data_IF_773353625317
#
_entry.id   IF_773353625317
#
_cell.length_a   1.000
_cell.length_b   1.000
_cell.length_c   1.000
_cell.angle_alpha   90.00
_cell.angle_beta   90.00
_cell.angle_gamma   90.00
#
_symmetry.space_group_name_H-M   'P 1'
#
loop_
_entity.id
_entity.type
_entity.pdbx_description
1 polymer ?
#
# COMPACT_ATOMS: atom_id res chain seq x y z
N UNK A 1 -26.83 -1.43 -5.23
CA UNK A 1 -27.24 -1.70 -7.10
C UNK A 1 -25.95 -2.41 -7.20
N UNK A 2 -26.49 -3.68 -7.78
CA UNK A 2 -24.85 -4.83 -8.39
C UNK A 2 -24.32 -4.56 -9.84
N UNK A 3 -23.33 -3.62 -8.94
CA UNK A 3 -22.20 -3.76 -10.35
C UNK A 3 -21.86 -4.50 -11.07
N UNK A 4 -22.35 -4.41 -12.54
CA UNK A 4 -21.87 -5.11 -13.44
C UNK A 4 -20.08 -4.65 -14.24
N UNK A 5 -19.19 -5.02 -13.03
CA UNK A 5 -17.40 -4.83 -13.82
C UNK A 5 -17.32 -5.00 -15.16
N UNK A 6 -17.64 -6.02 -15.38
CA UNK A 6 -16.75 -6.59 -16.82
C UNK A 6 -17.54 -5.70 -17.55
N UNK A 7 -19.23 -5.09 -17.87
CA UNK A 7 -19.47 -3.82 -18.63
C UNK A 7 -18.56 -3.06 -18.15
N UNK A 8 -18.54 -2.04 -17.10
CA UNK A 8 -17.54 -0.93 -17.04
C UNK A 8 -16.00 -0.85 -17.77
N UNK A 9 -15.63 -2.09 -17.12
CA UNK A 9 -14.35 -1.99 -17.77
C UNK A 9 -14.51 -2.48 -19.92
N UNK A 10 -15.54 -2.79 -20.15
CA UNK A 10 -15.59 -2.52 -21.63
C UNK A 10 -15.82 -1.39 -21.93
N UNK A 11 -16.76 -0.34 -21.45
CA UNK A 11 -16.84 0.80 -22.07
C UNK A 11 -15.96 1.66 -21.87
N UNK A 12 -14.35 1.52 -20.38
CA UNK A 12 -13.43 2.02 -20.23
C UNK A 12 -12.32 1.67 -21.65
N UNK A 13 -12.69 0.28 -21.84
CA UNK A 13 -12.12 -0.27 -22.77
C UNK A 13 -12.22 0.69 -24.57
N UNK A 14 -13.37 0.83 -24.47
CA UNK A 14 -13.53 2.26 -25.61
C UNK A 14 -13.66 3.54 -25.79
N UNK A 15 -12.62 3.99 -24.57
CA UNK A 15 -12.60 5.27 -24.41
C UNK A 15 -12.42 6.63 -25.73
N UNK A 16 -11.57 5.35 -26.56
CA UNK A 16 -11.11 6.14 -27.76
C UNK A 16 -12.15 6.73 -28.45
N UNK A 17 -13.53 5.58 -28.45
CA UNK A 17 -14.49 5.95 -29.49
C UNK A 17 -15.61 6.77 -28.53
N UNK A 18 -16.07 6.66 -27.13
CA UNK A 18 -17.34 7.21 -26.33
C UNK A 18 -16.01 7.32 -25.01
N UNK A 19 -14.98 8.31 -24.96
CA UNK A 19 -14.78 9.09 -23.98
C UNK A 19 -15.57 9.41 -22.75
N UNK A 20 -16.85 9.84 -22.86
CA UNK A 20 -17.56 10.00 -22.32
C UNK A 20 -18.61 9.23 -21.37
N UNK A 21 -18.91 7.71 -22.05
CA UNK A 21 -19.35 6.62 -21.50
C UNK A 21 -18.34 5.82 -20.55
N UNK A 22 -16.70 6.17 -20.94
CA UNK A 22 -15.39 5.72 -20.30
C UNK A 22 -15.32 6.49 -18.49
N UNK A 23 -15.30 7.74 -19.10
CA UNK A 23 -15.30 8.80 -17.72
C UNK A 23 -16.34 8.35 -16.56
N UNK A 24 -17.52 7.88 -17.45
CA UNK A 24 -18.69 7.70 -16.92
C UNK A 24 -18.64 6.07 -15.52
N UNK A 25 -18.32 5.53 -16.78
CA UNK A 25 -17.86 4.12 -16.31
C UNK A 25 -16.39 3.94 -14.73
N UNK A 26 -15.38 5.00 -14.88
CA UNK A 26 -14.58 4.95 -14.73
C UNK A 26 -15.41 5.32 -13.14
N UNK A 27 -16.24 7.03 -13.04
CA UNK A 27 -16.66 7.43 -12.26
C UNK A 27 -17.46 6.36 -11.10
N UNK A 28 -18.26 5.03 -11.56
CA UNK A 28 -19.05 4.48 -10.92
C UNK A 28 -18.43 3.21 -10.45
N UNK A 29 -16.97 3.02 -11.31
CA UNK A 29 -15.92 2.04 -10.14
C UNK A 29 -15.37 2.75 -9.11
N UNK A 30 -14.75 3.77 -9.63
CA UNK A 30 -14.47 5.08 -8.50
C UNK A 30 -14.97 5.13 -6.96
N UNK A 31 -16.36 5.41 -7.01
CA UNK A 31 -17.54 5.17 -5.98
C UNK A 31 -17.34 4.20 -5.26
N UNK A 32 -17.89 2.81 -5.83
CA UNK A 32 -17.78 2.06 -5.45
C UNK A 32 -16.61 0.83 -4.36
N UNK A 33 -15.16 1.55 -5.41
CA UNK A 33 -14.26 0.66 -4.87
C UNK A 33 -13.14 1.26 -4.28
N UNK A 34 -13.19 3.09 -4.02
CA UNK A 34 -12.16 3.74 -3.48
C UNK A 34 -11.95 3.40 -2.18
N UNK A 35 -12.92 3.18 -1.35
CA UNK A 35 -12.94 3.20 -0.16
C UNK A 35 -12.01 1.63 0.28
N UNK A 36 -12.57 0.65 -0.17
CA UNK A 36 -11.60 -0.72 -0.29
C UNK A 36 -10.79 -0.52 -0.94
N UNK A 37 -9.83 0.15 -1.68
CA UNK A 37 -8.96 0.52 -2.26
C UNK A 37 -7.90 1.49 -1.35
N UNK A 38 -8.01 2.44 -0.50
CA UNK A 38 -7.59 3.24 0.04
C UNK A 38 -7.35 2.54 1.76
N UNK A 39 -8.00 1.59 2.23
CA UNK A 39 -7.97 1.08 3.31
C UNK A 39 -7.22 -0.55 2.94
N UNK A 40 -7.25 -0.80 1.90
CA UNK A 40 -5.92 -1.79 1.38
C UNK A 40 -4.91 -1.03 1.36
N UNK A 41 -4.46 0.11 0.98
CA UNK A 41 -3.44 0.63 0.87
C UNK A 41 -2.84 1.24 2.17
N UNK A 42 -3.87 1.65 3.00
CA UNK A 42 -3.75 2.14 4.39
C UNK A 42 -3.12 1.00 5.56
N UNK A 43 -3.69 -0.37 5.17
CA UNK A 43 -2.80 -1.27 5.72
C UNK A 43 -1.64 -1.87 5.16
N UNK A 44 -1.43 -1.42 3.72
CA UNK A 44 -0.01 -2.34 3.26
C UNK A 44 1.16 -1.10 3.75
N UNK A 45 0.47 0.09 4.16
CA UNK A 45 1.46 1.43 4.33
C UNK A 45 1.57 1.24 5.79
N UNK A 46 2.68 1.01 6.25
CA UNK A 46 3.23 0.59 7.22
C UNK A 46 3.91 1.75 7.70
N UNK A 47 3.60 3.08 7.33
CA UNK A 47 4.78 4.42 7.96
C UNK A 47 3.78 5.01 8.23
N UNK A 48 4.08 5.45 9.33
CA UNK A 48 2.89 6.50 10.04
C UNK A 48 3.14 8.25 9.16
N UNK A 49 4.04 8.34 8.38
CA UNK A 49 4.45 9.78 7.93
C UNK A 49 3.66 9.56 6.53
N UNK A 50 3.15 11.01 6.06
CA UNK A 50 2.31 11.39 5.28
C UNK A 50 1.63 10.02 4.75
N UNK A 51 0.62 9.49 5.69
CA UNK A 51 0.12 8.27 5.50
C UNK A 51 -1.26 8.33 4.69
N UNK A 52 -2.10 9.45 5.02
CA UNK A 52 -3.38 9.76 4.12
C UNK A 52 -2.89 10.51 2.70
N UNK A 53 -2.13 11.03 2.81
CA UNK A 53 -1.45 11.96 1.60
C UNK A 53 -1.22 10.83 0.45
N UNK A 54 -0.11 9.75 1.19
CA UNK A 54 0.41 8.39 -0.18
C UNK A 54 -0.69 7.44 -0.43
N UNK A 55 -1.86 7.11 0.78
CA UNK A 55 -2.84 6.47 0.56
C UNK A 55 -4.01 7.25 -0.45
N UNK A 56 -4.00 8.23 -0.97
CA UNK A 56 -5.04 8.96 -1.25
C UNK A 56 -4.75 9.18 -3.26
N UNK A 57 -3.13 9.40 -3.30
CA UNK A 57 -2.51 9.42 -4.11
C UNK A 57 -2.08 7.67 -4.82
N UNK A 58 -1.91 7.00 -4.09
CA UNK A 58 -1.93 5.30 -4.38
C UNK A 58 -3.43 4.85 -5.31
N UNK A 59 -4.44 5.17 -4.22
CA UNK A 59 -5.35 5.27 -4.40
C UNK A 59 -6.23 5.99 -5.87
N UNK A 60 -5.74 6.87 -6.08
CA UNK A 60 -5.88 7.84 -7.57
C UNK A 60 -4.99 6.77 -8.65
N UNK A 61 -4.30 6.52 -8.30
CA UNK A 61 -3.27 5.92 -9.01
C UNK A 61 -3.58 4.46 -9.31
N UNK A 62 -4.30 4.06 -8.63
CA UNK A 62 -4.85 2.53 -9.37
C UNK A 62 -5.82 2.72 -10.01
N UNK A 63 -6.77 3.83 -9.70
CA UNK A 63 -8.44 4.00 -10.93
C UNK A 63 -7.48 4.64 -11.87
N UNK A 64 -6.45 5.05 -12.09
CA UNK A 64 -5.81 5.77 -13.32
C UNK A 64 -5.26 4.78 -14.45
N UNK A 65 -4.45 3.58 -13.56
CA UNK A 65 -4.05 2.55 -13.52
C UNK A 65 -5.14 1.94 -14.71
N UNK A 66 -6.38 1.49 -14.11
CA UNK A 66 -7.44 1.15 -14.40
C UNK A 66 -8.04 1.52 -15.14
N UNK A 67 -8.09 3.34 -15.44
CA UNK A 67 -8.21 3.73 -17.45
C UNK A 67 -7.86 3.43 -18.16
N UNK A 68 -6.12 3.73 -18.12
CA UNK A 68 -5.21 3.17 -18.91
C UNK A 68 -5.48 1.73 -19.12
N UNK A 69 -5.05 0.76 -18.44
CA UNK A 69 -5.39 -0.56 -18.68
C UNK A 69 -6.67 -1.65 -17.97
N UNK A 70 -8.00 -1.29 -18.67
CA UNK A 70 -8.81 -2.00 -18.20
C UNK A 70 -9.03 -3.43 -18.89
N UNK A 71 -7.74 -4.20 -18.22
CA UNK A 71 -7.59 -5.70 -18.31
C UNK A 71 -7.92 -6.45 -17.53
N UNK A 72 -9.12 -7.14 -17.64
CA UNK A 72 -9.53 -7.77 -16.44
C UNK A 72 -10.75 -8.56 -16.61
N UNK A 73 -10.61 -9.94 -16.33
CA UNK A 73 -11.81 -10.78 -16.89
C UNK A 73 -12.30 -11.77 -15.68
N UNK A 74 -13.42 -12.21 -15.15
CA UNK A 74 -13.97 -12.94 -14.19
C UNK A 74 -13.30 -14.14 -14.59
N UNK A 75 -13.03 -15.09 -13.90
CA UNK A 75 -12.56 -16.25 -13.60
C UNK A 75 -13.13 -17.18 -12.75
N UNK A 76 -14.71 -17.91 -13.24
CA UNK A 76 -15.16 -18.62 -12.36
C UNK A 76 -14.37 -20.03 -11.62
N UNK A 77 -13.35 -20.26 -11.96
CA UNK A 77 -12.46 -21.55 -11.69
C UNK A 77 -11.84 -21.26 -10.46
N UNK A 78 -11.25 -19.93 -10.22
CA UNK A 78 -10.58 -19.00 -9.46
C UNK A 78 -11.56 -18.73 -8.32
N UNK A 79 -12.79 -18.08 -8.52
CA UNK A 79 -13.42 -17.10 -7.71
C UNK A 79 -14.88 -17.49 -7.47
N UNK A 80 -15.84 -17.55 -7.04
CA UNK A 80 -17.09 -17.84 -6.28
C UNK A 80 -17.72 -16.59 -6.90
N UNK A 81 -17.44 -15.44 -6.56
CA UNK A 81 -18.17 -14.01 -7.05
C UNK A 81 -16.81 -13.11 -7.55
N UNK A 82 -17.66 -12.19 -8.60
CA UNK A 82 -16.87 -11.19 -9.68
C UNK A 82 -16.77 -10.26 -8.81
N UNK A 83 -17.43 -9.26 -7.93
CA UNK A 83 -16.61 -8.55 -6.82
C UNK A 83 -15.42 -8.50 -5.97
N UNK A 84 -15.59 -10.20 -5.50
CA UNK A 84 -14.54 -10.57 -4.84
C UNK A 84 -13.12 -10.63 -5.37
N UNK A 85 -13.25 -11.05 -6.29
CA UNK A 85 -12.36 -11.10 -7.50
C UNK A 85 -11.60 -9.87 -7.97
N UNK A 86 -12.43 -9.04 -7.97
CA UNK A 86 -11.74 -7.69 -8.94
C UNK A 86 -11.37 -7.11 -7.62
N UNK A 87 -11.76 -7.42 -6.12
CA UNK A 87 -11.20 -6.79 -5.05
C UNK A 87 -9.64 -7.19 -5.12
N UNK A 88 -9.43 -8.62 -5.50
CA UNK A 88 -8.70 -9.25 -5.25
C UNK A 88 -7.18 -8.69 -6.12
N UNK A 89 -7.76 -8.16 -7.31
CA UNK A 89 -6.89 -7.67 -8.35
C UNK A 89 -6.61 -6.27 -8.48
N UNK A 90 -7.91 -5.78 -7.73
CA UNK A 90 -7.51 -3.81 -7.10
C UNK A 90 -6.34 -3.78 -5.98
N UNK A 91 -6.49 -5.03 -5.11
CA UNK A 91 -5.65 -4.96 -3.80
C UNK A 91 -4.11 -5.40 -4.51
N UNK A 92 -4.04 -6.01 -5.52
CA UNK A 92 -2.93 -6.54 -6.11
C UNK A 92 -2.14 -5.24 -6.87
N UNK A 93 -3.27 -4.37 -7.52
CA UNK A 93 -2.30 -3.19 -8.15
C UNK A 93 -2.39 -2.31 -7.21
N UNK A 94 -2.82 -1.59 -6.15
CA UNK A 94 -2.71 -1.16 -5.29
C UNK A 94 -1.23 -1.68 -4.40
N UNK A 95 -0.90 -2.76 -3.96
CA UNK A 95 0.03 -2.67 -3.55
C UNK A 95 1.49 -2.89 -4.16
N UNK A 96 1.18 -3.14 -6.04
CA UNK A 96 2.13 -2.79 -6.87
C UNK A 96 2.12 -1.25 -6.99
N UNK A 97 1.48 -0.45 -6.80
CA UNK A 97 1.50 1.10 -6.81
C UNK A 97 2.08 1.79 -5.48
N UNK A 98 1.76 1.05 -4.37
CA UNK A 98 2.15 1.60 -3.06
C UNK A 98 3.72 1.48 -3.19
N UNK A 99 4.33 0.09 -3.87
CA UNK A 99 5.89 0.23 -4.12
C UNK A 99 6.46 1.25 -5.29
N UNK A 100 5.75 1.26 -6.37
CA UNK A 100 6.33 2.67 -6.62
C UNK A 100 6.33 3.79 -6.47
N UNK A 101 5.32 4.34 -5.76
CA UNK A 101 5.13 5.82 -5.22
C UNK A 101 6.14 5.43 -3.84
N UNK A 102 6.05 4.72 -3.43
CA UNK A 102 7.36 4.66 -2.18
C UNK A 102 8.69 4.71 -2.39
N UNK A 103 8.92 4.07 -3.45
CA UNK A 103 9.83 4.07 -4.63
C UNK A 103 10.63 5.34 -5.12
N UNK A 104 9.80 6.13 -5.43
CA UNK A 104 9.58 7.28 -5.79
C UNK A 104 9.91 8.38 -4.79
N UNK A 105 9.14 8.12 -3.30
CA UNK A 105 9.29 8.85 -2.20
C UNK A 105 10.54 9.53 -2.11
N UNK A 106 11.92 8.56 -2.29
CA UNK A 106 13.06 8.88 -1.75
C UNK A 106 13.90 9.75 -2.47
N UNK A 107 13.26 10.34 -3.72
CA UNK A 107 13.20 11.75 -4.27
C UNK A 107 12.44 12.85 -4.07
N UNK A 108 11.93 12.97 -3.37
CA UNK A 108 10.82 13.77 -3.17
C UNK A 108 11.49 14.90 -2.50
N UNK A 109 12.91 15.10 -2.53
CA UNK A 109 13.56 16.58 -2.12
C UNK A 109 13.63 17.34 -2.81
N UNK A 110 12.77 17.35 -4.17
CA UNK A 110 12.70 19.01 -5.76
C UNK A 110 11.40 19.02 -5.54
N UNK A 111 10.16 19.59 -4.69
CA UNK A 111 9.28 19.76 -4.78
C UNK A 111 8.76 20.36 -3.74
N UNK A 112 8.63 21.49 -3.97
CA UNK A 112 7.81 22.50 -2.72
C UNK A 112 5.66 22.21 -2.49
N UNK A 113 5.62 21.29 -1.74
CA UNK A 113 4.69 20.84 -1.84
C UNK A 113 3.63 22.18 -1.40
N UNK A 114 2.41 22.64 -2.05
CA UNK A 114 1.51 23.67 -1.46
C UNK A 114 0.89 22.63 -0.66
N UNK A 115 0.23 23.48 0.88
CA UNK A 115 -1.22 22.40 1.42
C UNK A 115 -1.60 22.85 0.89
N UNK A 116 -2.91 22.19 0.29
CA UNK A 116 -4.21 22.63 0.48
C UNK A 116 -5.37 22.09 1.02
N UNK A 117 -5.53 22.15 2.81
CA UNK A 117 -6.26 21.37 3.42
C UNK A 117 -7.55 21.75 3.11
N UNK A 118 -8.92 21.08 2.84
CA UNK A 118 -10.30 20.74 3.20
C UNK A 118 -10.67 19.48 2.56
N UNK A 119 -10.67 18.36 3.44
CA UNK A 119 -11.58 17.08 2.70
C UNK A 119 -10.45 16.07 3.16
N UNK A 120 -10.09 15.71 4.39
CA UNK A 120 -10.01 13.82 4.46
C UNK A 120 -11.01 12.99 4.71
N UNK A 121 -11.93 12.99 3.96
CA UNK A 121 -13.07 11.85 4.33
C UNK A 121 -13.40 10.46 3.69
N UNK A 122 -12.34 9.66 4.38
CA UNK A 122 -12.49 8.25 4.25
C UNK A 122 -11.87 7.56 5.99
N UNK A 123 -13.16 7.42 6.55
CA UNK A 123 -12.94 7.15 7.88
C UNK A 123 -13.98 5.40 8.04
N UNK A 124 -14.01 4.80 7.41
CA UNK A 124 -14.75 3.33 7.75
C UNK A 124 -13.78 2.34 7.82
N UNK A 125 -13.67 2.08 8.75
CA UNK A 125 -13.11 0.51 9.24
C UNK A 125 -13.71 -0.65 8.63
N UNK A 126 -12.82 -1.43 8.00
CA UNK A 126 -12.98 -2.62 7.29
C UNK A 126 -13.56 -3.81 8.13
N UNK A 127 -14.26 -4.55 8.02
CA UNK A 127 -14.64 -5.54 8.63
C UNK A 127 -13.55 -6.49 8.98
N UNK A 128 -13.51 -7.05 10.03
CA UNK A 128 -12.75 -8.04 10.58
C UNK A 128 -12.19 -9.21 9.53
N UNK A 129 -13.32 -9.77 9.04
CA UNK A 129 -13.31 -10.97 7.92
C UNK A 129 -12.86 -10.48 6.12
N UNK A 130 -12.63 -9.14 6.14
CA UNK A 130 -12.31 -8.33 4.43
C UNK A 130 -10.62 -8.52 5.13
N UNK A 131 -10.51 -8.14 6.57
CA UNK A 131 -8.67 -8.44 7.25
C UNK A 131 -8.31 -9.44 6.49
N UNK A 132 -8.37 -10.71 7.08
CA UNK A 132 -7.85 -11.93 7.16
C UNK A 132 -7.88 -12.80 5.78
N UNK A 133 -8.44 -12.26 4.95
CA UNK A 133 -8.16 -12.21 3.33
C UNK A 133 -7.40 -11.54 2.80
N UNK A 134 -6.97 -10.50 2.92
CA UNK A 134 -6.06 -10.04 2.21
C UNK A 134 -4.77 -10.41 2.74
N UNK A 135 -4.50 -10.95 3.82
CA UNK A 135 -3.44 -11.41 4.83
C UNK A 135 -3.12 -12.47 3.78
N UNK A 136 -3.82 -13.37 3.59
CA UNK A 136 -3.54 -14.76 2.83
C UNK A 136 -2.97 -14.35 1.59
N UNK A 137 -3.11 -13.32 0.78
CA UNK A 137 -2.58 -13.26 -0.74
C UNK A 137 -1.20 -13.12 -0.81
N UNK A 138 -0.55 -12.97 0.27
CA UNK A 138 0.90 -12.32 0.70
C UNK A 138 1.95 -13.48 1.10
N UNK A 139 2.32 -14.21 -0.21
CA UNK A 139 3.88 -14.85 -0.25
C UNK A 139 4.43 -15.51 1.22
N UNK A 140 5.46 -16.76 1.58
CA UNK A 140 5.81 -17.58 2.33
C UNK A 140 6.73 -16.66 3.01
N UNK A 141 7.53 -15.50 1.90
CA UNK A 141 8.95 -14.83 2.66
C UNK A 141 8.21 -13.72 3.65
N UNK A 142 6.84 -13.25 3.55
CA UNK A 142 6.27 -12.19 4.41
C UNK A 142 6.03 -12.78 5.97
N UNK A 143 6.07 -14.39 6.29
CA UNK A 143 6.00 -14.79 7.16
C UNK A 143 7.38 -14.89 8.44
N UNK A 144 8.20 -15.16 7.60
CA UNK A 144 9.61 -14.41 8.63
C UNK A 144 9.45 -12.80 8.80
N UNK A 145 9.65 -12.00 8.44
CA UNK A 145 9.02 -10.59 8.27
C UNK A 145 8.20 -10.22 9.68
N UNK A 146 7.18 -11.35 9.38
CA UNK A 146 5.91 -11.07 10.16
C UNK A 146 6.43 -11.43 11.60
N UNK A 147 7.02 -12.64 11.48
CA UNK A 147 7.49 -13.42 12.44
C UNK A 147 8.20 -12.01 13.47
N UNK A 148 9.09 -11.61 12.81
CA UNK A 148 10.43 -10.75 13.34
C UNK A 148 9.71 -9.43 13.96
N UNK A 149 8.68 -8.74 13.21
CA UNK A 149 8.03 -7.52 13.79
C UNK A 149 7.32 -7.86 14.58
N UNK A 150 6.48 -8.87 14.75
CA UNK A 150 5.54 -9.24 15.93
C UNK A 150 6.08 -9.72 17.13
N UNK A 151 7.70 -9.49 17.22
CA UNK A 151 8.40 -9.47 18.76
C UNK A 151 9.01 -8.01 19.28
N UNK A 152 8.19 -6.78 18.48
CA UNK A 152 8.78 -5.82 18.43
C UNK A 152 6.98 -5.07 19.22
N UNK A 153 7.42 -3.99 19.87
CA UNK A 153 5.85 -3.10 20.19
C UNK A 153 5.15 -2.31 18.99
N UNK A 154 4.08 -2.43 18.89
CA UNK A 154 3.66 -1.44 17.91
C UNK A 154 4.45 -0.20 17.15
N UNK A 155 4.36 0.52 17.73
CA UNK A 155 5.38 1.79 18.02
C UNK A 155 7.15 1.26 17.24
N UNK A 156 7.63 0.67 17.78
CA UNK A 156 8.82 -0.05 17.69
C UNK A 156 8.64 -0.65 15.73
N UNK A 157 7.79 -1.76 15.71
CA UNK A 157 7.27 -1.93 14.16
C UNK A 157 7.07 -1.19 12.89
N UNK A 158 6.23 0.11 13.27
CA UNK A 158 6.21 1.25 12.56
C UNK A 158 7.66 2.07 12.32
N UNK A 159 8.39 2.34 13.32
CA UNK A 159 9.75 2.72 13.40
C UNK A 159 10.73 2.13 12.48
N UNK A 160 10.57 0.54 12.27
CA UNK A 160 11.18 -0.07 11.96
C UNK A 160 10.57 -0.70 10.23
N UNK A 161 9.33 -0.78 10.26
CA UNK A 161 8.93 -0.54 8.82
C UNK A 161 9.04 1.12 7.62
N UNK A 162 8.99 1.71 8.61
CA UNK A 162 9.46 3.25 8.25
C UNK A 162 10.87 3.36 7.76
N UNK A 163 11.53 3.14 8.74
CA UNK A 163 13.31 2.62 8.13
C UNK A 163 13.71 2.46 6.62
N UNK A 164 12.94 1.13 7.00
CA UNK A 164 13.28 0.18 5.47
C UNK A 164 12.15 0.77 4.28
N UNK A 165 11.42 1.91 4.43
CA UNK A 165 10.94 2.06 3.71
C UNK A 165 12.02 3.12 2.73
N UNK A 166 11.94 4.21 3.42
CA UNK A 166 13.34 4.98 3.10
C UNK A 166 14.60 4.69 2.61
N UNK A 167 14.90 3.27 3.38
CA UNK A 167 16.41 2.73 2.78
C UNK A 167 16.93 2.41 1.59
N UNK A 168 17.62 2.90 1.66
CA UNK A 168 18.69 3.25 0.00
C UNK A 168 20.08 2.26 0.63
N UNK A 169 20.71 1.29 -0.48
CA UNK A 169 21.70 0.68 -0.13
C UNK A 169 23.07 1.90 -0.10
N UNK A 170 24.15 1.99 0.75
CA UNK A 170 24.87 3.13 0.52
C UNK A 170 24.96 4.72 0.84
N UNK A 171 22.92 4.40 1.03
CA UNK A 171 22.76 6.19 1.29
C UNK A 171 22.39 6.18 2.93
N UNK A 172 22.66 7.36 3.43
CA UNK A 172 21.67 7.70 4.67
C UNK A 172 20.51 7.79 4.61
N UNK A 173 19.65 7.56 5.42
CA UNK A 173 18.10 7.74 5.77
C UNK A 173 18.07 9.32 5.36
N UNK A 174 16.45 9.87 4.86
CA UNK A 174 16.89 11.46 4.61
C UNK A 174 16.92 12.45 6.12
N UNK A 175 17.05 13.63 6.43
CA UNK A 175 17.67 14.00 7.66
C UNK A 175 15.78 14.51 8.06
N UNK A 176 14.81 14.55 7.07
CA UNK A 176 13.43 14.71 7.48
C UNK A 176 13.09 13.42 7.95
N UNK A 177 13.03 12.70 7.93
CA UNK A 177 12.48 11.23 7.78
C UNK A 177 12.56 11.22 9.36
N UNK A 178 13.80 11.36 9.60
CA UNK A 178 14.77 11.10 11.11
C UNK A 178 13.89 11.89 12.41
N UNK A 179 13.73 13.16 12.06
CA UNK A 179 13.03 14.38 12.37
C UNK A 179 11.46 13.76 12.90
N UNK A 180 10.92 13.60 11.68
CA UNK A 180 9.62 13.60 11.71
C UNK A 180 9.70 12.21 12.47
N UNK A 181 10.34 10.90 12.69
CA UNK A 181 10.47 9.72 13.15
C UNK A 181 10.50 9.92 14.63
N UNK A 182 11.11 10.92 15.30
CA UNK A 182 11.35 11.57 16.46
C UNK A 182 10.32 12.03 17.06
N UNK A 183 9.50 12.72 16.18
CA UNK A 183 8.69 13.41 17.24
C UNK A 183 7.27 12.85 16.90
N UNK A 184 6.71 12.12 16.26
CA UNK A 184 5.84 11.35 15.71
C UNK A 184 6.03 10.38 17.19
N UNK A 185 7.15 9.79 17.31
CA UNK A 185 6.77 8.22 18.00
C UNK A 185 7.69 8.98 19.76
N UNK A 186 7.99 10.31 19.75
CA UNK A 186 8.75 10.84 20.81
C UNK A 186 9.66 10.10 21.26
N UNK A 187 11.21 10.06 20.51
CA UNK A 187 11.61 9.18 20.40
C UNK A 187 13.32 10.00 19.94
N UNK A 188 14.70 9.53 19.83
CA UNK A 188 15.91 10.08 19.04
C UNK A 188 16.14 9.56 18.11
N UNK A 189 17.06 9.40 17.65
CA UNK A 189 17.77 8.78 16.59
C UNK A 189 18.74 7.74 16.98
N UNK A 190 19.38 7.80 17.87
CA UNK A 190 20.08 6.33 18.39
C UNK A 190 19.19 5.47 18.60
N UNK A 191 17.72 6.09 19.74
CA UNK A 191 17.02 5.11 20.16
C UNK A 191 16.18 4.53 18.66
N UNK A 192 16.04 5.30 17.69
CA UNK A 192 15.71 4.21 16.19
C UNK A 192 16.57 3.75 15.16
N UNK A 193 18.32 3.88 15.70
CA UNK A 193 19.20 3.08 15.09
C UNK A 193 19.34 1.95 15.72
N UNK A 194 19.01 1.96 17.24
CA UNK A 194 19.03 0.76 17.92
C UNK A 194 18.00 -0.34 18.20
N UNK A 195 17.04 0.50 17.61
CA UNK A 195 15.30 -0.21 17.40
C UNK A 195 15.57 -1.48 15.82
N UNK A 196 16.22 -0.48 14.88
CA UNK A 196 16.61 -1.18 13.82
C UNK A 196 17.66 -2.04 13.57
N UNK A 197 18.47 -1.72 14.68
CA UNK A 197 19.52 -2.76 14.67
C UNK A 197 19.35 -3.99 15.42
N UNK A 198 18.43 -3.85 15.86
CA UNK A 198 18.16 -5.14 16.89
C UNK A 198 17.19 -5.97 15.83
N UNK A 199 16.38 -5.41 15.00
CA UNK A 199 15.42 -5.68 13.64
C UNK A 199 16.32 -6.53 13.45
N UNK A 200 17.01 -6.19 12.17
CA UNK A 200 18.29 -6.73 11.40
C UNK A 200 18.90 -7.81 11.75
N UNK A 201 19.52 -7.84 13.12
CA UNK A 201 19.85 -9.21 13.94
C UNK A 201 18.70 -9.89 14.24
N UNK A 202 17.60 -9.97 14.17
CA UNK A 202 16.46 -10.92 14.86
C UNK A 202 16.25 -11.61 13.23
N UNK A 203 15.95 -10.78 11.78
CA UNK A 203 15.89 -11.43 10.38
C UNK A 203 16.88 -11.84 9.92
N UNK A 204 18.21 -12.10 10.90
CA UNK A 204 19.27 -12.46 9.98
C UNK A 204 19.35 -13.66 10.70
N UNK A 205 19.29 -13.75 12.01
CA UNK A 205 18.86 -15.27 13.01
C UNK A 205 18.09 -15.85 12.60
N UNK A 206 16.89 -15.45 12.29
CA UNK A 206 15.66 -16.25 11.71
C UNK A 206 15.74 -16.73 10.01
N UNK A 207 16.50 -16.30 9.40
CA UNK A 207 16.63 -16.71 8.38
C UNK A 207 17.70 -17.76 8.23
N UNK A 208 18.82 -17.53 8.84
CA UNK A 208 19.76 -18.58 8.89
C UNK A 208 18.75 -19.80 9.66
N UNK A 209 18.43 -19.76 10.45
CA UNK A 209 17.59 -21.23 11.28
C UNK A 209 16.62 -21.77 10.50
N UNK A 210 16.14 -20.42 9.17
CA UNK A 210 15.40 -21.29 8.24
C UNK A 210 16.01 -21.89 6.39
N UNK A 211 17.24 -22.14 6.43
CA UNK A 211 18.31 -22.17 5.68
C UNK A 211 17.83 -21.36 4.19
N UNK A 212 17.70 -20.07 4.48
CA UNK A 212 17.02 -18.54 3.63
C UNK A 212 18.50 -18.14 2.97
N UNK A 213 18.93 -18.03 1.67
CA UNK A 213 20.27 -17.48 1.27
C UNK A 213 19.96 -16.08 1.42
N UNK A 214 20.45 -15.10 2.15
CA UNK A 214 20.50 -13.46 2.74
C UNK A 214 21.43 -13.53 1.59
N UNK A 215 20.88 -13.05 0.47
CA UNK A 215 22.13 -12.43 -0.32
C UNK A 215 21.72 -10.66 -0.71
#
# INVERSE_FOLDING_TARGET
>A
MKIDIEYQLLLIACKEENPKDAEQSLSILYEEFREFVYNVVIKFLHSPLHKEEIAQSVTNDVFYFLYQKPEWSFDPERHTKSEGAFKAYLATVARNKLYETLRTHVNWEKEDVIYDDDHTLFEEELSENEFENIDNLVSENNQIIDEVLNTFSPRDKEIILTYFLYYEKGKNLPGRVLDEMEAIHKTTRPNIRQIVSRAKKKIKELAIAKNLKIT
#
